data_IF_199860948149
#
_entry.id   IF_199860948149
#
_cell.length_a   1.000
_cell.length_b   1.000
_cell.length_c   1.000
_cell.angle_alpha   90.00
_cell.angle_beta   90.00
_cell.angle_gamma   90.00
#
_symmetry.space_group_name_H-M   'P 1'
#
loop_
_entity.id
_entity.type
_entity.pdbx_description
1 polymer ?
#
# COMPACT_ATOMS: atom_id res chain seq x y z
N UNK A 1 23.66 -11.29 11.68
CA UNK A 1 22.29 -10.98 11.03
C UNK A 1 21.97 -9.30 11.96
N UNK A 2 21.79 -8.41 11.09
CA UNK A 2 22.00 -6.84 11.99
C UNK A 2 20.56 -6.75 11.72
N UNK A 3 20.08 -6.87 13.46
CA UNK A 3 18.27 -5.92 13.37
C UNK A 3 18.54 -4.55 12.77
N UNK A 4 17.30 -4.40 11.78
CA UNK A 4 16.39 -3.34 11.90
C UNK A 4 15.89 -2.82 12.81
N UNK A 5 16.36 -1.47 13.06
CA UNK A 5 15.22 -0.60 13.76
C UNK A 5 13.73 -0.61 13.28
N UNK A 6 12.82 -0.42 14.05
CA UNK A 6 11.23 -0.12 13.68
C UNK A 6 11.18 0.74 12.50
N UNK A 7 12.26 1.84 12.96
CA UNK A 7 12.32 2.90 11.56
C UNK A 7 12.63 2.41 10.16
N UNK A 8 13.75 1.59 10.18
CA UNK A 8 13.92 0.84 9.09
C UNK A 8 13.38 0.45 8.46
N UNK A 9 12.72 -0.91 9.25
CA UNK A 9 11.45 -1.90 9.33
C UNK A 9 10.48 -0.76 8.31
N UNK A 10 9.81 0.38 8.70
CA UNK A 10 8.84 1.22 7.82
C UNK A 10 9.38 1.63 6.50
N UNK A 11 11.07 1.75 6.46
CA UNK A 11 11.31 2.23 5.18
C UNK A 11 11.91 1.03 4.29
N UNK A 12 12.16 -0.18 4.97
CA UNK A 12 12.48 -1.34 3.83
C UNK A 12 10.56 -1.98 3.94
N UNK A 13 10.23 -1.73 4.48
CA UNK A 13 8.51 -1.90 3.93
C UNK A 13 7.54 -1.24 3.43
N UNK A 14 7.92 0.28 4.11
CA UNK A 14 7.26 1.67 3.22
C UNK A 14 7.41 1.41 1.48
N UNK A 15 6.26 1.65 0.75
CA UNK A 15 4.65 2.02 1.71
C UNK A 15 4.17 2.20 -0.14
N UNK A 16 4.28 1.03 -0.25
CA UNK A 16 2.88 0.72 -1.39
C UNK A 16 1.78 0.53 -0.83
N UNK A 17 1.46 0.06 0.26
CA UNK A 17 0.60 -0.57 1.53
C UNK A 17 0.21 0.17 2.56
N UNK A 18 -0.63 0.65 3.16
CA UNK A 18 -1.34 1.23 4.03
C UNK A 18 -2.19 1.19 4.75
N UNK A 19 -2.93 1.09 5.70
CA UNK A 19 -4.32 1.69 6.19
C UNK A 19 -4.63 3.08 5.69
N UNK A 20 -5.68 3.25 5.22
CA UNK A 20 -6.57 5.21 5.26
C UNK A 20 -6.15 5.86 6.59
N UNK A 21 -6.87 6.99 6.32
CA UNK A 21 -6.64 7.54 7.35
C UNK A 21 -7.51 7.67 8.29
N UNK A 22 -8.35 8.42 9.05
CA UNK A 22 -9.55 8.18 9.91
C UNK A 22 -11.13 8.58 9.30
N UNK A 23 -10.53 9.13 8.32
CA UNK A 23 -11.93 9.61 7.41
C UNK A 23 -12.08 8.31 6.15
N UNK A 24 -11.37 7.55 6.01
CA UNK A 24 -11.00 6.27 4.91
C UNK A 24 -10.18 6.72 3.38
N UNK A 25 -9.51 7.89 3.78
CA UNK A 25 -8.96 8.54 2.45
C UNK A 25 -7.54 7.81 2.68
N UNK A 26 -7.10 7.66 1.63
CA UNK A 26 -5.24 7.66 1.02
C UNK A 26 -5.05 8.62 0.10
N UNK A 27 -3.68 8.44 0.73
CA UNK A 27 -2.71 9.71 0.35
C UNK A 27 -2.64 10.02 -1.52
N UNK A 28 -2.74 11.32 -2.19
CA UNK A 28 -2.84 11.59 -2.87
C UNK A 28 -1.91 9.74 -4.10
N UNK A 29 -2.39 9.85 -4.76
CA UNK A 29 -1.59 9.18 -5.89
C UNK A 29 -1.87 7.64 -5.65
N UNK A 30 -2.61 7.18 -4.40
CA UNK A 30 -3.00 6.06 -4.17
C UNK A 30 -4.49 5.51 -4.37
N UNK A 31 -4.58 4.37 -4.25
CA UNK A 31 -6.15 4.04 -4.70
C UNK A 31 -6.60 3.10 -3.08
N UNK A 32 -7.76 3.27 -3.00
CA UNK A 32 -8.04 2.83 -1.80
C UNK A 32 -8.95 1.56 -2.11
N UNK A 33 -8.27 0.58 -1.62
CA UNK A 33 -9.44 -0.90 -1.78
C UNK A 33 -10.40 -1.44 -1.24
N UNK A 34 -10.91 -2.21 -1.75
CA UNK A 34 -12.39 -2.61 -1.04
C UNK A 34 -12.05 -3.40 0.51
N UNK A 35 -10.98 -3.79 0.66
CA UNK A 35 -10.91 -4.43 1.82
C UNK A 35 -9.93 -3.29 2.76
N UNK A 36 -10.37 -2.26 2.66
CA UNK A 36 -10.28 -0.67 3.31
C UNK A 36 -8.49 -0.78 3.91
N UNK A 37 -7.75 -0.71 2.58
CA UNK A 37 -5.98 -0.58 2.40
C UNK A 37 -6.05 0.32 1.39
N UNK A 38 -4.66 1.05 1.55
CA UNK A 38 -4.59 1.95 0.36
C UNK A 38 -3.71 1.48 0.08
N UNK A 39 -3.26 1.17 -1.52
CA UNK A 39 -2.40 0.89 -2.09
C UNK A 39 -1.57 2.02 -3.20
N UNK A 40 -0.22 2.25 -3.28
CA UNK A 40 0.41 3.15 -4.11
C UNK A 40 -0.18 2.51 -5.67
N UNK A 41 -0.58 3.10 -6.20
CA UNK A 41 -0.88 3.14 -7.45
C UNK A 41 0.06 4.19 -9.00
N UNK A 42 0.26 5.01 -7.89
CA UNK A 42 0.96 5.81 -8.66
C UNK A 42 -0.44 7.03 -9.35
N UNK A 43 -1.41 7.02 -8.83
CA UNK A 43 -2.75 7.81 -9.51
C UNK A 43 -3.28 7.05 -10.76
N UNK A 44 -3.02 5.80 -10.56
CA UNK A 44 -3.30 4.71 -12.29
C UNK A 44 -2.32 4.65 -13.03
N UNK A 45 -0.91 4.86 -12.53
CA UNK A 45 -0.16 4.86 -13.67
C UNK A 45 0.67 3.52 -13.68
N UNK A 46 0.40 3.12 -12.62
CA UNK A 46 0.27 1.38 -12.02
C UNK A 46 -0.69 0.63 -11.42
N UNK A 47 -1.20 0.02 -12.53
CA UNK A 47 -2.98 -0.53 -12.45
C UNK A 47 -2.58 -1.87 -10.87
N UNK A 48 -3.52 -1.84 -10.48
CA UNK A 48 -3.73 -3.20 -9.45
C UNK A 48 -4.49 -4.10 -10.52
N UNK A 49 -3.90 -4.60 -11.03
CA UNK A 49 -3.71 -5.63 -12.30
C UNK A 49 -3.97 -7.56 -11.15
N UNK A 50 -4.24 -8.32 -11.87
CA UNK A 50 -4.21 -10.01 -10.91
C UNK A 50 -2.90 -10.34 -11.34
N UNK A 51 -1.62 -9.83 -11.70
CA UNK A 51 -0.59 -9.67 -11.91
C UNK A 51 0.51 -9.19 -10.80
N UNK A 52 -0.56 -8.14 -10.07
CA UNK A 52 0.07 -6.66 -9.33
C UNK A 52 0.86 -7.77 -7.64
N UNK A 53 1.80 -7.38 -7.18
CA UNK A 53 1.87 -7.48 -5.85
C UNK A 53 1.21 -7.10 -4.93
N UNK A 54 -0.16 -6.32 -5.16
CA UNK A 54 -1.32 -6.10 -4.33
C UNK A 54 -2.03 -6.39 -4.46
N UNK A 55 -2.56 -7.09 -5.42
CA UNK A 55 -4.03 -8.00 -6.14
C UNK A 55 -4.16 -8.83 -5.08
N UNK A 56 -3.86 -9.18 -4.62
CA UNK A 56 -4.28 -10.02 -3.45
C UNK A 56 -4.85 -9.37 -2.08
N UNK A 57 -3.99 -8.52 -1.81
CA UNK A 57 -4.38 -7.29 -0.56
C UNK A 57 -5.40 -6.45 -1.05
N UNK A 58 -5.62 -6.13 -2.52
CA UNK A 58 -6.80 -5.38 -2.55
C UNK A 58 -7.76 -6.05 -3.18
N UNK A 59 -8.05 -6.95 -3.42
CA UNK A 59 -9.02 -7.98 -3.67
C UNK A 59 -9.36 -9.93 -3.20
N UNK A 60 -8.10 -9.63 -2.43
CA UNK A 60 -8.12 -11.40 -2.38
C UNK A 60 -8.81 -11.39 -0.32
#
# INVERSE_FOLDING_TARGET
>A
MKKLSRKELMNVNGGNIRPPDANGNCPAGWYLCPTNICVNDNGGANPIVPGSPFYKACFG
#
